data_IF_107656311953
#
_entry.id   IF_107656311953
#
_cell.length_a   1.000
_cell.length_b   1.000
_cell.length_c   1.000
_cell.angle_alpha   90.00
_cell.angle_beta   90.00
_cell.angle_gamma   90.00
#
_symmetry.space_group_name_H-M   'P 1'
#
loop_
_entity.id
_entity.type
_entity.pdbx_description
1 polymer ?
#
# COMPACT_ATOMS: atom_id res chain seq x y z
N UNK A 1 6.22 10.07 -14.69
CA UNK A 1 7.05 11.25 -13.98
C UNK A 1 7.81 11.94 -15.27
N UNK A 2 7.56 13.10 -14.66
CA UNK A 2 7.66 13.93 -15.85
C UNK A 2 9.68 14.12 -15.70
N UNK A 3 10.49 14.69 -16.88
CA UNK A 3 11.55 14.43 -16.73
C UNK A 3 12.57 14.75 -15.41
N UNK A 4 12.68 16.04 -16.00
CA UNK A 4 13.34 16.37 -13.87
C UNK A 4 12.81 15.56 -12.40
N UNK A 5 12.03 15.68 -12.80
CA UNK A 5 11.24 14.51 -11.23
C UNK A 5 12.21 12.83 -11.30
N UNK A 6 12.24 12.11 -12.80
CA UNK A 6 12.80 11.47 -12.85
C UNK A 6 14.02 11.34 -12.68
N UNK A 7 14.88 12.66 -12.90
CA UNK A 7 16.62 12.37 -12.70
C UNK A 7 16.66 12.89 -11.28
N UNK A 8 15.99 13.98 -10.85
CA UNK A 8 16.10 13.82 -9.19
C UNK A 8 15.84 12.43 -8.31
N UNK A 9 14.99 11.53 -8.71
CA UNK A 9 15.05 9.91 -8.51
C UNK A 9 16.48 9.75 -8.42
N UNK A 10 16.79 9.20 -9.87
CA UNK A 10 17.83 8.46 -10.00
C UNK A 10 19.69 9.16 -9.58
N UNK A 11 19.25 10.41 -9.32
CA UNK A 11 20.33 11.39 -8.39
C UNK A 11 20.20 10.62 -6.87
N UNK A 12 18.70 10.40 -6.83
CA UNK A 12 18.93 10.42 -5.36
C UNK A 12 19.05 8.80 -5.08
N UNK A 13 19.13 8.09 -5.83
CA UNK A 13 20.04 6.55 -5.92
C UNK A 13 20.64 6.63 -6.05
N UNK A 14 21.74 7.68 -6.40
CA UNK A 14 23.59 7.58 -7.03
C UNK A 14 24.07 7.98 -5.75
N UNK A 15 23.41 8.76 -4.61
CA UNK A 15 24.36 8.98 -3.35
C UNK A 15 24.87 8.13 -2.32
N UNK A 16 26.39 8.32 -2.51
CA UNK A 16 27.15 6.75 -1.87
C UNK A 16 26.60 6.51 -0.66
N UNK A 17 26.39 7.34 0.58
CA UNK A 17 26.13 7.70 1.68
C UNK A 17 24.20 7.65 2.29
N UNK A 18 23.55 6.99 1.83
CA UNK A 18 22.39 7.03 2.37
C UNK A 18 22.07 7.01 3.89
N UNK A 19 21.24 7.85 4.23
CA UNK A 19 21.12 7.92 5.29
C UNK A 19 20.39 6.82 6.19
N UNK A 20 19.49 5.37 5.20
CA UNK A 20 19.21 4.60 5.45
C UNK A 20 20.32 3.61 6.06
N UNK A 21 21.80 3.76 5.58
CA UNK A 21 22.78 2.68 5.84
C UNK A 21 23.72 3.17 6.72
N UNK A 22 23.54 4.73 7.12
CA UNK A 22 24.44 5.23 7.90
C UNK A 22 23.70 5.12 9.54
N UNK A 23 22.26 5.23 9.57
CA UNK A 23 21.24 5.22 10.85
C UNK A 23 21.61 4.33 11.52
N UNK A 24 21.94 2.61 11.15
CA UNK A 24 22.25 1.59 12.39
C UNK A 24 23.84 1.67 13.11
N UNK A 25 24.40 2.84 12.41
CA UNK A 25 26.11 2.76 12.84
C UNK A 25 25.87 4.33 13.75
N UNK A 26 25.14 5.07 13.61
CA UNK A 26 25.40 6.91 13.91
C UNK A 26 24.22 6.56 14.76
N UNK A 27 24.71 6.56 16.18
CA UNK A 27 23.63 6.91 17.00
C UNK A 27 22.49 8.14 17.19
N UNK A 28 23.29 9.54 16.56
CA UNK A 28 22.31 10.13 16.96
C UNK A 28 20.96 10.43 15.55
N UNK A 29 21.17 9.54 14.28
CA UNK A 29 20.64 9.66 12.99
C UNK A 29 19.61 8.49 14.13
N UNK A 30 19.41 7.49 14.68
CA UNK A 30 18.48 6.18 14.53
C UNK A 30 17.10 6.90 14.59
N UNK A 31 16.93 7.59 16.16
CA UNK A 31 15.62 8.67 16.12
C UNK A 31 14.76 8.78 15.49
N UNK A 32 15.32 10.45 14.36
CA UNK A 32 15.36 10.89 13.61
C UNK A 32 14.85 9.88 12.02
N UNK A 33 15.60 9.17 11.88
CA UNK A 33 15.14 8.16 11.21
C UNK A 33 14.31 7.35 11.13
N UNK A 34 14.19 6.53 12.18
CA UNK A 34 13.08 5.54 12.69
C UNK A 34 11.91 6.64 12.78
N UNK A 35 11.61 7.88 13.08
CA UNK A 35 10.33 8.67 13.35
C UNK A 35 10.22 8.86 11.75
N UNK A 36 10.89 9.20 11.16
CA UNK A 36 10.53 9.29 9.41
C UNK A 36 9.68 8.09 8.61
N UNK A 37 10.98 6.92 8.82
CA UNK A 37 9.79 5.62 8.38
C UNK A 37 8.52 5.33 8.96
N UNK A 38 8.21 5.89 9.95
CA UNK A 38 7.03 5.75 10.96
C UNK A 38 5.80 6.40 10.42
N UNK A 39 6.28 7.61 10.02
CA UNK A 39 5.70 8.88 9.11
C UNK A 39 4.94 8.08 8.00
N UNK A 40 6.51 7.49 7.41
CA UNK A 40 6.02 6.87 6.01
C UNK A 40 5.03 5.47 6.12
N UNK A 41 5.29 4.96 7.28
CA UNK A 41 4.02 3.49 7.79
C UNK A 41 2.56 4.16 7.67
N UNK A 42 2.72 5.21 8.55
CA UNK A 42 1.39 5.93 8.72
C UNK A 42 0.63 6.58 7.38
N UNK A 43 0.95 6.72 6.53
CA UNK A 43 0.60 7.56 5.59
C UNK A 43 0.43 6.01 4.94
N UNK A 44 0.90 5.03 4.44
CA UNK A 44 0.66 3.98 4.10
C UNK A 44 -0.45 3.11 4.54
N UNK A 45 -0.57 3.07 6.09
CA UNK A 45 -1.98 2.57 6.58
C UNK A 45 -2.79 3.35 6.34
N UNK A 46 -2.79 4.32 5.88
CA UNK A 46 -4.11 5.40 5.94
C UNK A 46 -4.99 5.14 4.16
N UNK A 47 -3.51 5.16 3.36
CA UNK A 47 -3.64 4.56 1.88
C UNK A 47 -4.14 2.94 2.27
N UNK A 48 -3.87 2.52 2.79
CA UNK A 48 -4.36 0.93 2.16
C UNK A 48 -6.20 1.24 3.22
N UNK A 49 -6.08 1.90 4.09
CA UNK A 49 -7.89 2.19 4.86
C UNK A 49 -8.55 3.26 2.82
N UNK A 50 -7.86 4.37 2.53
CA UNK A 50 -8.44 4.78 1.36
C UNK A 50 -9.40 3.84 0.46
N UNK A 51 -7.97 2.82 -0.31
CA UNK A 51 -8.11 1.72 -1.11
C UNK A 51 -9.12 0.84 -0.25
N UNK A 52 -8.97 0.10 0.53
CA UNK A 52 -10.64 -0.59 1.02
C UNK A 52 -11.86 0.05 0.79
N UNK A 53 -11.92 1.21 1.78
CA UNK A 53 -13.17 2.10 1.17
C UNK A 53 -13.71 2.42 -0.28
N UNK A 54 -13.21 2.86 -0.49
CA UNK A 54 -13.00 3.31 -2.24
C UNK A 54 -13.27 2.16 -3.31
N UNK A 55 -12.41 1.42 -3.52
CA UNK A 55 -11.86 0.35 -4.30
C UNK A 55 -12.78 -1.02 -4.00
N UNK A 56 -12.10 -1.69 -2.77
CA UNK A 56 -12.38 -3.08 -2.88
C UNK A 56 -14.19 -3.13 -1.89
N UNK A 57 -14.46 -2.30 -1.24
CA UNK A 57 -15.90 -2.25 -0.75
C UNK A 57 -17.21 -1.39 -1.84
N UNK A 58 -16.14 -0.77 -2.54
CA UNK A 58 -17.37 -0.08 -3.71
C UNK A 58 -17.38 -1.29 -4.84
N UNK A 59 -16.10 -2.28 -5.45
CA UNK A 59 -16.68 -3.26 -6.82
C UNK A 59 -17.29 -4.07 -5.77
N UNK A 60 -17.76 -4.51 -4.95
CA UNK A 60 -18.31 -5.24 -4.08
C UNK A 60 -19.79 -5.19 -4.02
N UNK A 61 -20.18 -3.75 -4.38
CA UNK A 61 -21.28 -3.07 -4.32
C UNK A 61 -22.39 -3.12 -5.83
N UNK A 62 -20.86 -2.99 -6.61
CA UNK A 62 -21.03 -2.17 -7.95
C UNK A 62 -22.03 -3.50 -8.62
N UNK A 63 -22.54 -4.89 -8.12
CA UNK A 63 -23.30 -5.72 -8.99
C UNK A 63 -24.60 -5.58 -9.09
N UNK A 64 -25.19 -5.28 -10.17
CA UNK A 64 -26.63 -4.45 -9.88
C UNK A 64 -27.74 -6.18 -10.14
N UNK A 65 -27.53 -7.07 -9.44
CA UNK A 65 -28.57 -8.33 -10.17
C UNK A 65 -29.43 -8.84 -9.19
N UNK A 66 -29.71 -8.12 -7.64
CA UNK A 66 -30.46 -8.77 -6.81
C UNK A 66 -31.39 -7.91 -6.35
N UNK A 67 -32.44 -8.64 -6.26
CA UNK A 67 -33.85 -8.12 -5.75
C UNK A 67 -34.42 -8.90 -4.73
N UNK A 68 -33.28 -9.25 -3.53
CA UNK A 68 -33.50 -9.23 -2.14
C UNK A 68 -32.86 -8.86 -1.34
N UNK A 69 -32.91 -8.33 -0.29
CA UNK A 69 -31.58 -7.89 0.74
C UNK A 69 -31.32 -8.95 1.42
N UNK A 70 -31.57 -10.36 1.82
CA UNK A 70 -31.45 -11.62 2.14
C UNK A 70 -30.40 -12.29 1.71
N UNK A 71 -30.79 -12.54 -0.05
CA UNK A 71 -29.43 -13.04 -1.14
C UNK A 71 -28.86 -12.38 -1.14
N UNK A 72 -28.33 -11.19 -1.11
CA UNK A 72 -27.39 -10.10 -0.68
C UNK A 72 -26.50 -10.60 0.32
N UNK A 73 -27.41 -10.72 1.51
CA UNK A 73 -26.21 -11.01 2.61
C UNK A 73 -25.79 -11.85 2.50
N UNK A 74 -26.04 -13.49 1.90
CA UNK A 74 -25.86 -14.87 2.03
C UNK A 74 -24.45 -14.87 0.73
N UNK A 75 -24.53 -14.42 -0.02
CA UNK A 75 -23.91 -14.70 -1.44
C UNK A 75 -22.89 -13.37 -1.26
N UNK A 76 -22.39 -12.43 -0.82
CA UNK A 76 -21.41 -11.70 0.23
C UNK A 76 -21.04 -12.18 1.27
N UNK A 77 -20.75 -13.53 1.62
CA UNK A 77 -20.20 -14.33 2.38
C UNK A 77 -20.06 -15.24 2.02
N UNK A 78 -20.46 -15.61 0.67
CA UNK A 78 -19.58 -16.85 -0.11
C UNK A 78 -18.78 -15.84 -0.76
N UNK A 79 -18.71 -14.58 -1.81
CA UNK A 79 -17.90 -14.31 -2.48
C UNK A 79 -16.95 -13.61 -1.84
N UNK A 80 -17.23 -13.32 0.05
CA UNK A 80 -16.07 -12.90 0.70
C UNK A 80 -15.03 -13.42 0.31
N UNK A 81 -15.23 -15.16 -0.03
CA UNK A 81 -14.22 -16.78 0.39
C UNK A 81 -13.61 -16.53 -1.19
N UNK A 82 -14.28 -16.11 -2.63
CA UNK A 82 -14.04 -16.45 -3.88
C UNK A 82 -13.59 -15.05 -4.42
N UNK A 83 -14.14 -14.08 -4.62
CA UNK A 83 -13.35 -12.97 -4.59
C UNK A 83 -11.56 -12.43 -3.77
N UNK A 84 -11.47 -13.07 -2.91
CA UNK A 84 -10.16 -12.92 -2.32
C UNK A 84 -9.22 -13.67 -3.68
N UNK A 85 -9.29 -14.27 -4.41
CA UNK A 85 -8.91 -15.40 -5.30
C UNK A 85 -9.26 -14.35 -6.35
N UNK A 86 -9.67 -14.07 -6.82
CA UNK A 86 -9.61 -12.91 -8.25
C UNK A 86 -9.39 -11.54 -7.50
N UNK A 87 -7.74 -11.54 -8.00
CA UNK A 87 -7.19 -10.39 -7.45
C UNK A 87 -7.37 -9.10 -7.94
N UNK A 88 -8.10 -8.58 -7.08
CA UNK A 88 -8.61 -7.09 -7.54
C UNK A 88 -7.38 -6.28 -8.07
N UNK A 89 -7.42 -5.85 -9.33
CA UNK A 89 -6.29 -5.12 -9.87
C UNK A 89 -6.20 -3.81 -9.76
N UNK A 90 -5.50 -3.01 -9.62
CA UNK A 90 -5.29 -1.29 -9.58
C UNK A 90 -5.56 -1.21 -10.72
N UNK A 91 -5.36 0.42 -11.60
CA UNK A 91 -5.35 0.55 -12.75
C UNK A 91 -3.93 1.15 -13.39
N UNK A 92 -2.66 0.60 -12.55
CA UNK A 92 -1.71 -0.16 -13.48
C UNK A 92 -1.31 -1.78 -13.32
N UNK A 93 -2.61 -2.55 -13.29
CA UNK A 93 -2.55 -3.54 -13.84
C UNK A 93 -1.78 -4.67 -12.81
N UNK A 94 -1.48 -4.20 -11.97
CA UNK A 94 -1.07 -4.90 -10.42
C UNK A 94 -2.02 -5.56 -9.74
N UNK A 95 -1.66 -6.64 -8.86
CA UNK A 95 -2.51 -6.99 -7.70
C UNK A 95 -2.80 -5.80 -6.90
N UNK A 96 -3.76 -5.13 -6.03
CA UNK A 96 -3.81 -4.31 -5.54
C UNK A 96 -3.56 -4.03 -4.45
N UNK A 97 -3.86 -5.48 -3.67
CA UNK A 97 -4.01 -5.87 -2.09
C UNK A 97 -2.05 -5.74 -1.84
N UNK A 98 -1.73 -6.89 -2.98
CA UNK A 98 -0.68 -7.28 -2.97
C UNK A 98 0.54 -6.70 -2.77
N UNK A 99 0.45 -5.90 -4.10
CA UNK A 99 1.44 -4.27 -4.10
C UNK A 99 1.38 -2.91 -2.81
N UNK A 100 0.02 -2.96 -1.94
CA UNK A 100 -0.11 -2.07 -1.03
C UNK A 100 0.19 -2.50 -0.39
N UNK A 101 0.43 -4.13 0.65
CA UNK A 101 1.24 -4.79 1.42
C UNK A 101 2.33 -5.01 1.50
N UNK A 102 2.88 -5.15 0.26
CA UNK A 102 4.79 -4.71 0.29
C UNK A 102 5.31 -3.41 0.35
N UNK A 103 4.51 -2.88 -0.18
CA UNK A 103 4.87 -1.40 -0.23
C UNK A 103 5.32 -1.13 1.77
N UNK A 104 4.06 -1.40 2.31
CA UNK A 104 4.01 -1.08 3.80
C UNK A 104 4.87 -1.98 4.09
N UNK A 105 4.88 -3.10 4.31
CA UNK A 105 6.02 -4.30 4.99
C UNK A 105 7.66 -3.83 3.95
N UNK A 106 7.51 -3.41 3.35
CA UNK A 106 9.65 -3.01 3.13
C UNK A 106 9.67 -1.64 3.81
N UNK A 107 8.54 -0.58 4.09
CA UNK A 107 8.70 0.31 4.55
C UNK A 107 9.20 -0.16 6.66
N UNK A 108 8.23 -0.71 7.17
CA UNK A 108 8.50 -1.36 8.60
C UNK A 108 9.74 -2.08 8.65
N UNK A 109 10.17 -2.96 7.66
CA UNK A 109 11.02 -3.64 7.80
C UNK A 109 12.39 -2.25 7.56
N UNK A 110 12.30 -1.31 7.05
CA UNK A 110 13.72 -0.64 6.44
C UNK A 110 13.99 0.23 7.92
N UNK A 111 12.81 0.16 8.80
CA UNK A 111 13.56 0.89 10.66
C UNK A 111 14.22 -0.51 10.85
N UNK A 112 15.53 0.52 12.04
CA UNK A 112 17.03 0.62 12.24
C UNK A 112 16.92 0.21 13.89
#
# INVERSE_FOLDING_TARGET
MPGKHQQFLEHLDRIPHSICKLAPTTPALREPYNSAVMAMKKLRDLHMRIVYLYIINMSKTSCPGYSCPAQAMLKSLEEDQQSVRESIRGTGGTSLVALLKAGRDATTQAKV
#
